data_IF_793117931799
#
_entry.id   IF_793117931799
#
_cell.length_a   1.000
_cell.length_b   1.000
_cell.length_c   1.000
_cell.angle_alpha   90.00
_cell.angle_beta   90.00
_cell.angle_gamma   90.00
#
_symmetry.space_group_name_H-M   'P 1'
#
loop_
_entity.id
_entity.type
_entity.pdbx_description
1 polymer ?
#
# COMPACT_ATOMS: atom_id res chain seq x y z
N UNK A 1 40.46 9.10 -34.36
CA UNK A 1 38.69 8.49 -34.22
C UNK A 1 37.58 9.05 -33.52
N UNK A 2 37.02 10.13 -34.79
CA UNK A 2 35.57 9.86 -35.37
C UNK A 2 34.57 9.86 -34.28
N UNK A 3 34.06 11.27 -33.58
CA UNK A 3 33.04 12.29 -34.91
C UNK A 3 31.93 11.77 -35.81
N UNK A 4 31.08 12.02 -36.08
CA UNK A 4 29.51 11.66 -36.66
C UNK A 4 28.47 10.93 -36.31
N UNK A 5 27.44 11.08 -36.09
CA UNK A 5 26.39 12.93 -36.53
C UNK A 5 25.85 12.72 -35.12
N UNK A 6 25.13 14.44 -35.08
CA UNK A 6 25.05 15.62 -35.58
C UNK A 6 23.28 14.88 -36.21
N UNK A 7 22.19 15.56 -35.46
CA UNK A 7 21.33 15.96 -36.46
C UNK A 7 20.50 15.61 -37.55
N UNK A 8 18.99 15.27 -37.36
CA UNK A 8 18.37 16.35 -38.11
C UNK A 8 16.56 16.25 -37.34
N UNK A 9 15.60 17.10 -37.13
CA UNK A 9 15.42 18.25 -37.36
C UNK A 9 14.30 18.89 -36.12
N UNK A 10 14.97 20.63 -35.97
CA UNK A 10 13.51 21.12 -36.82
C UNK A 10 12.32 21.00 -36.31
N UNK A 11 11.58 21.83 -35.62
CA UNK A 11 10.89 22.63 -36.03
C UNK A 11 10.16 23.88 -34.88
N UNK A 12 10.49 25.11 -35.15
CA UNK A 12 9.85 26.08 -34.41
C UNK A 12 8.64 26.35 -35.15
N UNK A 13 7.12 25.79 -34.28
CA UNK A 13 5.91 26.08 -35.22
C UNK A 13 4.92 26.39 -33.94
N UNK A 14 5.04 27.71 -33.60
CA UNK A 14 3.85 28.55 -32.69
C UNK A 14 2.35 27.60 -33.56
N UNK A 15 1.28 27.14 -32.75
CA UNK A 15 -0.05 27.23 -33.29
C UNK A 15 -0.66 27.33 -32.15
N UNK A 16 -0.67 28.89 -31.55
CA UNK A 16 -2.07 29.25 -31.44
C UNK A 16 -3.46 28.85 -32.69
N UNK A 17 -3.66 27.84 -33.00
CA UNK A 17 -4.98 27.61 -33.84
C UNK A 17 -6.44 28.04 -33.06
N UNK A 18 -6.86 29.18 -33.52
CA UNK A 18 -8.12 28.96 -32.80
C UNK A 18 -8.92 28.41 -34.28
N UNK A 19 -9.63 27.62 -34.12
CA UNK A 19 -11.07 27.16 -34.65
C UNK A 19 -12.17 26.50 -34.18
N UNK A 20 -12.75 27.49 -34.72
CA UNK A 20 -14.13 27.73 -33.72
C UNK A 20 -14.32 26.36 -34.13
N UNK A 21 -14.84 25.38 -32.94
CA UNK A 21 -15.44 24.51 -33.40
C UNK A 21 -16.96 24.75 -31.99
N UNK A 22 -17.78 24.41 -32.94
CA UNK A 22 -19.30 24.35 -32.25
C UNK A 22 -19.09 24.11 -30.40
N UNK A 23 -19.71 24.68 -29.68
CA UNK A 23 -20.00 24.09 -28.82
C UNK A 23 -21.39 23.16 -28.72
N UNK A 24 -21.00 21.94 -29.31
CA UNK A 24 -21.32 20.52 -28.39
C UNK A 24 -21.17 20.53 -27.04
N UNK A 25 -21.59 20.91 -26.13
CA UNK A 25 -21.49 20.30 -24.95
C UNK A 25 -20.91 19.08 -24.92
N UNK A 26 -20.16 18.22 -25.15
CA UNK A 26 -19.94 16.68 -24.82
C UNK A 26 -20.97 16.67 -23.41
N UNK A 27 -21.63 15.62 -24.48
CA UNK A 27 -22.66 15.31 -23.80
C UNK A 27 -21.86 13.87 -22.55
N UNK A 28 -21.41 14.43 -21.26
CA UNK A 28 -21.61 14.08 -20.08
C UNK A 28 -22.07 12.76 -19.97
N UNK A 29 -21.41 10.90 -19.97
CA UNK A 29 -22.15 10.11 -19.76
C UNK A 29 -22.83 9.99 -18.47
N UNK A 30 -24.29 10.57 -18.88
CA UNK A 30 -24.74 10.27 -18.00
C UNK A 30 -25.72 9.12 -17.09
N UNK A 31 -25.34 8.84 -16.33
CA UNK A 31 -25.85 7.90 -15.11
C UNK A 31 -26.90 7.34 -16.47
N UNK A 32 -26.99 5.86 -16.64
CA UNK A 32 -27.65 5.24 -17.98
C UNK A 32 -28.78 5.85 -17.73
N UNK A 33 -29.70 6.48 -18.26
CA UNK A 33 -31.39 6.81 -18.71
C UNK A 33 -31.77 5.60 -17.60
N UNK A 34 -32.36 6.12 -16.61
CA UNK A 34 -33.26 5.41 -15.75
C UNK A 34 -32.67 4.78 -14.60
N UNK A 35 -30.94 5.08 -13.95
CA UNK A 35 -30.65 4.78 -12.61
C UNK A 35 -30.89 5.75 -11.99
N UNK A 36 -31.43 5.56 -10.75
CA UNK A 36 -31.38 6.37 -9.50
C UNK A 36 -30.60 5.91 -8.50
N UNK A 37 -30.33 7.48 -7.57
CA UNK A 37 -29.61 7.43 -6.46
C UNK A 37 -30.04 7.49 -5.36
N UNK A 38 -29.59 6.88 -4.08
CA UNK A 38 -30.16 7.26 -2.69
C UNK A 38 -28.84 7.15 -2.22
N UNK A 39 -28.71 9.06 -1.49
CA UNK A 39 -28.06 8.86 -0.32
C UNK A 39 -28.33 8.14 1.12
N UNK A 40 -27.17 7.73 1.71
CA UNK A 40 -27.43 7.41 3.04
C UNK A 40 -26.05 7.92 4.15
N UNK A 41 -26.35 7.89 5.42
CA UNK A 41 -25.26 8.07 6.26
C UNK A 41 -25.18 7.10 6.83
N UNK A 42 -23.46 6.59 6.33
CA UNK A 42 -22.72 5.29 7.01
C UNK A 42 -22.23 5.66 7.93
N UNK A 43 -22.48 5.24 9.12
CA UNK A 43 -21.50 5.07 10.36
C UNK A 43 -20.07 4.97 10.00
N UNK A 44 -18.91 5.84 10.72
CA UNK A 44 -17.65 5.32 10.27
C UNK A 44 -16.74 5.16 12.07
N UNK A 45 -16.67 4.01 12.18
CA UNK A 45 -15.71 3.61 12.89
C UNK A 45 -14.10 3.55 12.83
N UNK A 46 -13.42 4.60 13.42
CA UNK A 46 -12.07 4.83 14.01
C UNK A 46 -11.32 4.04 14.82
N UNK A 47 -12.07 4.15 16.18
CA UNK A 47 -11.06 3.58 17.08
C UNK A 47 -11.76 2.33 18.22
N UNK A 48 -13.45 2.33 18.14
CA UNK A 48 -14.44 1.91 18.52
C UNK A 48 -15.90 1.45 17.70
N UNK A 49 -16.83 0.63 18.12
CA UNK A 49 -17.84 0.31 17.41
C UNK A 49 -18.67 1.34 17.62
N UNK A 50 -18.59 1.66 19.15
CA UNK A 50 -19.39 2.80 19.87
C UNK A 50 -19.23 4.09 19.56
N UNK A 51 -18.12 4.43 18.56
CA UNK A 51 -18.03 6.20 18.33
C UNK A 51 -18.48 5.74 16.88
N UNK A 52 -19.28 6.49 16.39
CA UNK A 52 -19.90 6.87 15.14
C UNK A 52 -19.80 8.42 14.69
N UNK A 53 -19.07 8.71 13.69
CA UNK A 53 -19.41 9.66 13.12
C UNK A 53 -20.08 9.23 11.77
N UNK A 54 -20.78 10.38 11.14
CA UNK A 54 -21.30 9.56 9.66
C UNK A 54 -20.59 10.20 8.43
N UNK A 55 -20.41 9.21 7.50
CA UNK A 55 -20.06 10.18 6.16
C UNK A 55 -21.26 9.80 5.12
N UNK A 56 -21.57 10.93 4.70
CA UNK A 56 -22.79 10.88 3.47
C UNK A 56 -22.07 9.52 2.21
N UNK A 57 -22.57 8.44 2.02
CA UNK A 57 -22.58 7.65 1.30
C UNK A 57 -23.48 7.85 -0.09
N UNK A 58 -23.27 7.76 -1.32
CA UNK A 58 -24.35 7.87 -2.55
C UNK A 58 -24.40 5.74 -2.88
N UNK A 59 -25.58 5.59 -3.23
CA UNK A 59 -25.89 4.02 -3.49
C UNK A 59 -26.63 4.52 -4.96
N UNK A 60 -25.95 4.30 -6.13
CA UNK A 60 -26.81 3.48 -7.36
C UNK A 60 -27.91 2.52 -7.67
N UNK A 61 -29.07 2.59 -8.42
CA UNK A 61 -29.71 1.91 -8.44
C UNK A 61 -29.06 0.45 -9.15
N UNK A 62 -28.16 0.31 -10.10
CA UNK A 62 -28.11 -0.38 -10.75
C UNK A 62 -26.20 -0.95 -9.91
N UNK A 63 -26.06 -0.72 -8.76
CA UNK A 63 -24.75 -0.98 -7.84
C UNK A 63 -25.14 -1.12 -6.79
N UNK A 64 -26.55 -1.54 -5.73
CA UNK A 64 -27.21 -1.36 -4.88
C UNK A 64 -26.04 -1.42 -3.59
N UNK A 65 -25.33 -2.29 -3.78
CA UNK A 65 -24.17 -2.55 -2.77
C UNK A 65 -22.85 -2.27 -2.90
N UNK A 66 -22.98 -1.29 -3.73
CA UNK A 66 -21.58 -0.13 -4.10
C UNK A 66 -21.51 0.60 -3.60
N UNK A 67 -20.93 1.57 -2.53
CA UNK A 67 -21.05 2.93 -1.95
C UNK A 67 -20.41 3.78 -2.73
N UNK A 68 -20.81 5.09 -3.25
CA UNK A 68 -19.74 6.03 -3.74
C UNK A 68 -20.03 7.04 -3.58
N UNK A 69 -18.67 8.03 -2.99
CA UNK A 69 -18.11 9.49 -2.63
C UNK A 69 -17.31 10.51 -3.95
N UNK A 70 -17.81 11.78 -3.35
CA UNK A 70 -17.03 12.27 -3.93
C UNK A 70 -15.47 12.26 -3.38
N UNK A 71 -14.65 13.02 -4.00
CA UNK A 71 -13.46 12.47 -3.81
C UNK A 71 -12.95 13.15 -3.04
N UNK A 72 -13.29 14.94 -2.78
CA UNK A 72 -13.20 15.64 -2.21
C UNK A 72 -13.19 15.42 -1.05
N UNK A 73 -15.05 14.27 -0.56
CA UNK A 73 -15.14 14.21 0.25
C UNK A 73 -14.62 13.25 1.41
N UNK A 74 -13.99 12.33 0.64
CA UNK A 74 -13.40 11.35 0.98
C UNK A 74 -12.15 11.96 1.80
N UNK A 75 -11.12 12.49 1.02
CA UNK A 75 -9.99 13.43 1.20
C UNK A 75 -10.25 13.75 2.43
N UNK A 76 -11.00 14.79 2.40
CA UNK A 76 -11.19 15.43 4.24
C UNK A 76 -11.85 14.84 5.07
N UNK A 77 -12.21 13.67 5.02
CA UNK A 77 -13.00 12.86 6.26
C UNK A 77 -11.94 12.01 6.38
N UNK A 78 -11.33 11.32 5.58
CA UNK A 78 -10.15 10.17 5.80
C UNK A 78 -8.99 10.69 5.86
N UNK A 79 -8.25 11.84 5.33
CA UNK A 79 -6.66 11.94 4.69
C UNK A 79 -6.94 13.75 5.16
N UNK A 80 -7.41 13.94 6.23
CA UNK A 80 -7.96 15.22 7.00
C UNK A 80 -7.17 16.33 6.34
N UNK A 81 -7.11 16.33 4.59
CA UNK A 81 -6.86 17.45 3.76
C UNK A 81 -8.14 18.15 3.41
N UNK A 82 -8.03 19.28 2.47
CA UNK A 82 -8.70 20.13 1.82
C UNK A 82 -8.79 20.26 0.16
N UNK A 83 -9.51 19.94 -0.87
CA UNK A 83 -9.48 19.61 -2.08
C UNK A 83 -10.57 20.59 -2.88
N UNK A 84 -10.10 21.19 -3.46
CA UNK A 84 -10.92 22.07 -4.64
C UNK A 84 -11.16 21.68 -5.85
N UNK A 85 -12.46 21.49 -5.97
CA UNK A 85 -12.92 21.03 -7.69
C UNK A 85 -13.27 21.80 -8.12
N UNK A 86 -13.01 22.13 -9.62
CA UNK A 86 -13.13 22.59 -10.36
C UNK A 86 -13.84 22.05 -12.37
N UNK A 87 -15.38 22.28 -12.10
CA UNK A 87 -15.57 21.14 -13.13
C UNK A 87 -15.91 22.30 -14.73
N UNK A 88 -15.32 21.42 -15.47
CA UNK A 88 -15.35 21.88 -17.05
C UNK A 88 -15.92 20.77 -18.14
N UNK A 89 -17.67 20.82 -18.09
CA UNK A 89 -18.25 19.70 -18.77
C UNK A 89 -18.20 18.14 -17.94
N UNK A 90 -17.65 17.28 -18.84
CA UNK A 90 -17.27 16.29 -17.96
C UNK A 90 -16.38 15.51 -17.24
N UNK A 91 -15.11 16.89 -17.02
CA UNK A 91 -13.41 17.09 -16.49
C UNK A 91 -14.32 17.82 -15.21
N UNK A 92 -13.30 17.24 -14.29
CA UNK A 92 -13.43 17.48 -12.60
C UNK A 92 -11.64 17.73 -12.45
N UNK A 93 -11.20 19.18 -11.88
CA UNK A 93 -10.07 19.01 -11.62
C UNK A 93 -10.05 19.42 -10.09
N UNK A 94 -9.40 18.27 -9.51
CA UNK A 94 -9.22 18.53 -7.83
C UNK A 94 -7.76 18.80 -8.04
N UNK A 95 -7.71 19.98 -6.65
CA UNK A 95 -6.82 20.37 -6.36
C UNK A 95 -6.44 20.73 -4.86
N UNK A 96 -5.52 19.84 -4.61
CA UNK A 96 -5.14 19.84 -2.62
C UNK A 96 -4.81 21.06 -2.40
N UNK A 97 -5.13 21.79 -1.57
CA UNK A 97 -5.33 22.55 -1.57
C UNK A 97 -3.70 23.75 -0.28
N UNK A 98 -3.47 22.37 0.43
CA UNK A 98 -2.38 22.28 0.99
C UNK A 98 -0.89 22.17 0.03
N UNK A 99 -0.88 21.20 -0.61
CA UNK A 99 0.18 21.43 -1.26
C UNK A 99 0.32 21.79 -3.31
N UNK A 100 -1.22 21.86 -3.21
CA UNK A 100 -1.05 22.29 -4.89
C UNK A 100 -1.02 20.80 -6.14
N UNK A 101 -1.01 19.81 -5.45
CA UNK A 101 -1.36 18.77 -6.42
C UNK A 101 -2.73 18.89 -6.95
N UNK A 102 -2.20 18.72 -7.98
CA UNK A 102 -3.47 18.51 -9.01
C UNK A 102 -3.85 17.04 -10.18
N UNK A 103 -5.04 16.98 -9.83
CA UNK A 103 -5.45 15.44 -10.26
C UNK A 103 -6.61 15.67 -11.67
N UNK A 104 -7.00 15.49 -12.55
CA UNK A 104 -8.21 15.54 -13.73
C UNK A 104 -8.70 14.42 -13.59
N UNK A 105 -10.24 14.29 -13.29
CA UNK A 105 -11.53 12.91 -13.48
C UNK A 105 -12.00 13.44 -14.94
N UNK A 106 -12.12 12.79 -15.87
CA UNK A 106 -13.11 12.20 -17.08
C UNK A 106 -13.98 11.45 -16.64
N UNK A 107 -15.37 12.20 -16.32
CA UNK A 107 -16.67 11.07 -16.12
C UNK A 107 -17.02 10.62 -17.85
N UNK A 108 -16.67 10.97 -18.46
CA UNK A 108 -16.56 10.50 -20.01
C UNK A 108 -15.88 9.03 -20.44
N UNK A 109 -14.77 8.91 -20.23
CA UNK A 109 -13.73 8.12 -19.65
C UNK A 109 -13.73 7.43 -18.86
N UNK A 110 -14.07 7.44 -17.33
CA UNK A 110 -13.66 6.98 -16.05
C UNK A 110 -12.21 6.98 -15.47
N UNK A 111 -11.60 7.79 -16.01
CA UNK A 111 -10.38 8.24 -15.96
C UNK A 111 -9.99 9.11 -14.55
N UNK A 112 -8.74 8.96 -14.15
CA UNK A 112 -8.18 10.26 -13.30
C UNK A 112 -6.72 10.10 -14.10
N UNK A 113 -6.28 11.63 -14.48
CA UNK A 113 -4.74 11.62 -14.58
C UNK A 113 -4.57 12.50 -14.10
N UNK A 114 -3.16 12.80 -13.81
CA UNK A 114 -1.87 13.49 -12.90
C UNK A 114 -0.85 13.95 -13.65
N UNK A 115 -0.43 14.96 -13.35
CA UNK A 115 0.87 15.16 -13.73
C UNK A 115 1.81 14.47 -13.24
N UNK A 116 1.82 14.17 -11.85
CA UNK A 116 2.35 13.34 -10.64
C UNK A 116 1.61 12.67 -9.53
N UNK A 117 1.31 11.59 -9.94
CA UNK A 117 0.41 10.61 -9.29
C UNK A 117 0.43 10.26 -8.22
N UNK A 118 1.98 10.36 -7.62
CA UNK A 118 2.38 9.79 -6.32
C UNK A 118 1.91 11.41 -5.86
N UNK A 119 2.48 12.19 -6.08
CA UNK A 119 2.30 13.65 -5.53
C UNK A 119 0.95 14.12 -4.80
N UNK A 120 -0.03 13.50 -5.86
CA UNK A 120 -1.52 13.98 -5.46
C UNK A 120 -1.97 12.82 -4.76
N UNK A 121 -1.34 11.55 -4.90
CA UNK A 121 -2.21 10.58 -4.18
C UNK A 121 -0.89 10.50 -2.08
N UNK A 122 -0.17 11.11 -2.13
CA UNK A 122 0.75 11.48 -1.20
C UNK A 122 -0.33 12.00 0.06
N UNK A 123 -0.54 11.19 0.89
CA UNK A 123 -1.16 11.99 2.53
C UNK A 123 -0.39 12.85 3.16
N UNK A 124 -1.37 13.65 3.81
CA UNK A 124 -0.45 14.73 4.55
C UNK A 124 0.54 14.35 5.34
N UNK A 125 0.27 13.17 5.76
CA UNK A 125 1.51 12.33 6.90
C UNK A 125 2.70 12.70 6.53
N UNK A 126 2.60 12.21 4.85
CA UNK A 126 4.38 11.66 4.64
C UNK A 126 4.61 13.10 3.80
N UNK A 127 4.10 14.10 3.56
CA UNK A 127 4.68 15.20 2.61
C UNK A 127 4.69 16.54 3.07
N UNK A 128 6.37 16.43 3.13
CA UNK A 128 6.87 18.02 4.05
C UNK A 128 7.31 18.88 2.80
N UNK A 129 7.31 20.09 3.02
CA UNK A 129 8.61 21.00 2.15
C UNK A 129 9.49 20.53 1.47
N UNK A 130 9.27 20.03 0.05
CA UNK A 130 10.24 19.55 -0.68
C UNK A 130 9.91 18.16 -0.89
N UNK A 131 8.54 17.47 -0.91
CA UNK A 131 8.31 16.27 -1.16
C UNK A 131 8.21 15.26 -0.05
N UNK A 132 8.16 13.86 -0.77
CA UNK A 132 7.40 12.94 0.22
C UNK A 132 8.35 11.96 1.03
N UNK A 133 8.44 12.22 2.00
CA UNK A 133 9.25 11.97 3.16
C UNK A 133 9.05 10.48 3.48
N UNK A 134 10.07 9.49 3.80
CA UNK A 134 9.54 7.97 4.41
C UNK A 134 9.19 7.89 6.16
N UNK A 135 9.11 7.92 6.84
CA UNK A 135 8.41 7.79 7.77
C UNK A 135 8.07 9.30 8.67
N UNK A 136 7.10 9.77 9.61
CA UNK A 136 6.70 10.45 9.53
C UNK A 136 7.74 11.40 10.25
N UNK A 137 7.26 12.57 10.62
CA UNK A 137 8.17 13.84 11.00
C UNK A 137 8.92 13.49 12.80
N UNK A 138 9.56 12.67 12.50
CA UNK A 138 10.19 11.41 14.21
C UNK A 138 11.02 12.94 14.76
N UNK A 139 11.62 13.24 16.18
CA UNK A 139 12.63 13.46 16.77
C UNK A 139 13.88 12.75 16.45
N UNK A 140 13.54 11.19 15.79
CA UNK A 140 15.12 10.58 15.64
C UNK A 140 16.06 11.18 14.55
N UNK A 141 15.41 11.31 13.41
CA UNK A 141 15.71 11.19 11.68
C UNK A 141 14.82 12.96 11.48
N UNK A 142 16.26 13.32 10.94
CA UNK A 142 15.73 14.50 10.23
C UNK A 142 15.93 14.54 8.24
N UNK A 143 14.88 14.24 8.33
CA UNK A 143 15.59 14.38 6.29
C UNK A 143 15.64 16.01 5.74
N UNK A 144 16.83 15.95 5.51
CA UNK A 144 18.00 17.01 4.81
C UNK A 144 17.48 17.95 3.46
N UNK A 145 16.88 16.71 2.51
CA UNK A 145 17.03 16.62 1.25
C UNK A 145 16.33 15.74 0.75
N UNK A 146 15.22 16.36 -0.45
CA UNK A 146 14.49 14.83 -1.45
C UNK A 146 14.48 15.81 -2.93
N UNK A 147 15.96 14.52 -3.52
CA UNK A 147 15.87 15.06 -4.24
C UNK A 147 15.09 14.27 -5.67
N UNK A 148 14.96 14.47 -6.84
CA UNK A 148 14.01 13.71 -8.22
C UNK A 148 15.32 13.53 -9.13
N UNK A 149 15.44 12.35 -9.44
CA UNK A 149 16.88 12.30 -10.63
C UNK A 149 15.86 13.00 -11.92
N UNK A 150 14.20 13.04 -11.70
CA UNK A 150 13.54 13.45 -13.00
C UNK A 150 12.13 13.84 -12.71
N UNK A 151 11.73 14.36 -13.71
CA UNK A 151 10.08 15.24 -13.28
C UNK A 151 9.22 14.13 -13.46
N UNK A 152 8.45 13.82 -12.96
CA UNK A 152 7.18 13.21 -12.93
C UNK A 152 6.63 12.92 -14.46
N UNK A 153 6.47 11.59 -14.94
CA UNK A 153 5.63 11.06 -15.96
C UNK A 153 4.02 11.55 -15.69
N UNK A 154 3.30 12.04 -16.57
CA UNK A 154 1.93 11.62 -16.38
C UNK A 154 1.49 10.72 -16.33
N UNK A 155 0.07 10.06 -15.08
CA UNK A 155 -0.02 8.69 -15.12
C UNK A 155 -2.01 8.93 -15.25
N UNK A 156 -2.06 7.87 -16.30
CA UNK A 156 -3.63 8.14 -16.61
C UNK A 156 -4.66 6.77 -15.91
N UNK A 157 -4.84 6.78 -14.76
CA UNK A 157 -5.61 5.78 -14.05
C UNK A 157 -6.62 5.75 -15.04
N UNK A 158 -7.28 3.98 -15.52
CA UNK A 158 -8.03 4.29 -16.75
C UNK A 158 -9.06 3.18 -16.13
N UNK A 159 -10.06 3.46 -15.26
CA UNK A 159 -11.17 2.98 -14.36
C UNK A 159 -12.40 2.34 -15.22
N UNK A 160 -12.49 3.01 -16.18
CA UNK A 160 -13.03 2.50 -17.20
C UNK A 160 -12.82 0.92 -18.27
N UNK A 161 -11.56 0.96 -18.47
CA UNK A 161 -11.74 -0.36 -18.64
C UNK A 161 -11.17 -1.71 -17.88
N UNK A 162 -11.81 -1.21 -17.01
CA UNK A 162 -11.64 -2.57 -15.77
C UNK A 162 -13.78 -2.48 -15.50
N UNK A 163 -14.26 -1.45 -16.28
CA UNK A 163 -15.88 -1.49 -15.93
C UNK A 163 -16.29 -0.98 -14.99
N UNK A 164 -15.26 -0.08 -14.35
CA UNK A 164 -15.69 0.39 -12.84
C UNK A 164 -15.97 2.11 -13.57
N UNK A 165 -17.22 2.55 -13.35
CA UNK A 165 -17.54 3.72 -13.73
C UNK A 165 -17.49 4.90 -12.89
N UNK A 166 -17.29 6.18 -13.16
CA UNK A 166 -17.41 7.15 -12.07
C UNK A 166 -18.56 8.21 -12.76
N UNK A 167 -19.26 8.25 -11.71
CA UNK A 167 -20.89 8.75 -11.47
C UNK A 167 -20.97 10.01 -11.19
N UNK A 168 -21.91 10.85 -12.36
CA UNK A 168 -22.34 12.26 -11.65
C UNK A 168 -23.73 12.43 -11.70
N UNK A 169 -23.78 12.75 -10.60
CA UNK A 169 -25.54 13.00 -9.85
C UNK A 169 -24.94 14.13 -9.14
N UNK A 170 -26.54 15.25 -9.56
CA UNK A 170 -26.27 16.16 -9.17
C UNK A 170 -25.15 17.24 -9.05
N UNK A 171 -24.30 17.15 -10.53
CA UNK A 171 -23.62 18.05 -10.98
C UNK A 171 -21.90 18.12 -9.88
N UNK A 172 -22.35 16.94 -9.13
CA UNK A 172 -21.45 16.08 -8.24
C UNK A 172 -21.19 14.59 -9.14
N UNK A 173 -19.13 14.24 -9.07
CA UNK A 173 -18.72 13.73 -9.77
C UNK A 173 -18.82 12.63 -8.39
N UNK A 174 -18.75 11.05 -8.52
CA UNK A 174 -18.71 10.50 -7.58
C UNK A 174 -17.88 9.30 -8.10
N UNK A 175 -17.21 8.69 -7.24
CA UNK A 175 -16.43 7.38 -7.56
C UNK A 175 -16.91 6.52 -6.55
N UNK A 176 -16.37 4.82 -7.06
CA UNK A 176 -16.43 3.80 -5.57
C UNK A 176 -15.83 4.27 -4.78
N UNK A 177 -16.31 3.60 -3.41
CA UNK A 177 -15.55 4.02 -1.98
C UNK A 177 -14.34 3.17 -2.09
N UNK A 178 -14.45 1.98 -2.18
CA UNK A 178 -13.18 1.15 -2.53
C UNK A 178 -12.19 1.40 -3.09
N UNK A 179 -12.12 2.11 -4.92
CA UNK A 179 -11.14 2.74 -5.55
C UNK A 179 -11.15 3.84 -4.92
N UNK A 180 -11.48 4.59 -4.59
CA UNK A 180 -10.82 6.05 -3.63
C UNK A 180 -10.29 4.98 -2.91
N UNK A 181 -10.57 4.73 -1.41
CA UNK A 181 -9.88 4.29 -0.26
C UNK A 181 -8.74 3.49 -0.82
N UNK A 182 -8.24 2.26 -2.20
CA UNK A 182 -7.21 2.17 -2.44
C UNK A 182 -6.46 3.21 -2.87
N UNK A 183 -6.71 4.10 -3.72
CA UNK A 183 -6.12 5.18 -3.99
C UNK A 183 -5.26 6.40 -2.67
N UNK A 184 -5.97 6.19 -1.63
CA UNK A 184 -5.79 6.88 -0.99
C UNK A 184 -4.98 6.07 0.25
N UNK A 185 -5.09 4.95 -0.11
CA UNK A 185 -4.24 4.04 1.33
C UNK A 185 -2.96 4.20 1.30
N UNK A 186 -2.43 3.92 2.97
CA UNK A 186 -0.75 3.80 2.76
C UNK A 186 -1.65 2.42 4.24
N UNK A 187 -0.68 1.58 3.36
CA UNK A 187 -1.14 -0.16 4.05
C UNK A 187 -0.32 0.04 5.34
N UNK A 188 0.14 0.80 5.60
CA UNK A 188 1.13 1.48 6.98
C UNK A 188 0.67 1.81 7.80
N UNK A 189 -0.21 2.95 7.63
CA UNK A 189 -1.12 3.98 8.56
C UNK A 189 -2.71 4.39 8.21
N UNK A 190 -3.39 4.14 7.05
CA UNK A 190 -4.19 4.55 6.51
C UNK A 190 -4.93 3.82 5.78
N UNK A 191 -6.14 2.94 6.23
CA UNK A 191 -6.96 2.49 5.61
C UNK A 191 -8.46 2.46 5.94
N UNK A 192 -9.18 2.56 4.86
CA UNK A 192 -10.55 3.05 4.49
C UNK A 192 -11.35 1.71 4.34
N UNK A 193 -12.55 0.76 4.79
CA UNK A 193 -13.11 0.04 4.05
C UNK A 193 -14.53 -0.20 4.32
N UNK A 194 -15.35 -0.48 3.23
CA UNK A 194 -16.80 -0.49 3.36
C UNK A 194 -16.90 -1.58 3.82
N UNK A 195 -17.89 -2.58 4.65
CA UNK A 195 -18.90 -3.55 5.12
C UNK A 195 -19.88 -3.76 5.78
N UNK A 196 -20.82 -3.96 5.32
CA UNK A 196 -22.05 -4.27 6.45
C UNK A 196 -22.86 -2.69 6.54
N UNK A 197 -22.87 -2.08 5.74
CA UNK A 197 -23.46 -0.22 5.96
C UNK A 197 -22.46 0.18 7.18
N UNK A 198 -21.24 -0.02 7.37
CA UNK A 198 -20.21 0.07 8.12
C UNK A 198 -19.05 0.69 7.46
N UNK A 199 -18.25 2.04 7.71
CA UNK A 199 -16.95 2.12 7.07
C UNK A 199 -16.04 2.01 8.26
N UNK A 200 -14.84 1.31 8.08
CA UNK A 200 -14.03 1.20 9.21
C UNK A 200 -13.06 1.63 8.76
N UNK A 201 -12.44 2.69 9.51
CA UNK A 201 -11.27 3.21 9.28
C UNK A 201 -9.84 3.35 10.27
N UNK A 202 -8.42 2.94 10.06
CA UNK A 202 -7.52 2.29 10.64
C UNK A 202 -6.26 3.49 10.10
N UNK A 203 -6.09 3.94 10.98
CA UNK A 203 -5.56 5.54 10.89
C UNK A 203 -3.96 5.71 11.58
N UNK A 204 -3.78 4.45 12.51
CA UNK A 204 -2.26 4.40 13.11
C UNK A 204 -1.59 3.11 13.06
N UNK A 205 -0.35 3.24 13.29
CA UNK A 205 1.04 1.97 12.85
C UNK A 205 0.44 1.20 14.61
N UNK A 206 0.39 1.25 15.48
CA UNK A 206 0.19 1.39 16.76
C UNK A 206 -1.73 0.98 16.68
N UNK A 207 -2.40 1.19 15.85
CA UNK A 207 -3.97 0.63 15.99
C UNK A 207 -3.77 -0.63 14.79
N UNK A 208 -2.72 -0.64 14.27
CA UNK A 208 -2.54 -2.14 13.16
C UNK A 208 -1.93 -2.87 14.13
N UNK A 209 -0.98 -2.72 14.66
CA UNK A 209 -0.46 -3.98 15.61
C UNK A 209 -0.83 -4.06 16.84
N UNK A 210 -1.92 -3.96 17.18
CA UNK A 210 -2.97 -4.16 18.25
C UNK A 210 -4.36 -3.36 18.62
N UNK A 211 -4.41 -2.62 17.66
CA UNK A 211 -5.98 -1.47 17.81
C UNK A 211 -7.54 -2.27 18.32
N UNK A 212 -7.93 -1.49 19.21
CA UNK A 212 -8.95 -2.18 19.64
C UNK A 212 -10.03 -2.94 18.34
N UNK A 213 -9.80 -2.42 17.21
CA UNK A 213 -10.60 -3.25 15.73
C UNK A 213 -9.95 -4.34 15.54
N UNK A 214 -8.68 -5.04 15.37
CA UNK A 214 -8.74 -6.16 15.03
C UNK A 214 -8.54 -7.35 16.17
N UNK A 215 -8.51 -7.15 17.12
CA UNK A 215 -8.75 -7.89 18.73
C UNK A 215 -9.59 -8.07 18.86
N UNK A 216 -11.40 -7.47 18.55
CA UNK A 216 -12.31 -8.05 18.63
C UNK A 216 -13.62 -7.93 17.87
N UNK A 217 -12.97 -7.12 16.79
CA UNK A 217 -14.59 -6.43 15.74
C UNK A 217 -14.54 -6.17 14.66
N UNK A 218 -13.39 -6.84 13.35
CA UNK A 218 -13.39 -7.22 12.16
C UNK A 218 -14.14 -8.26 12.04
N UNK A 219 -15.61 -7.92 12.58
CA UNK A 219 -16.28 -8.96 11.65
C UNK A 219 -16.55 -9.07 10.30
N UNK A 220 -16.83 -9.95 9.73
CA UNK A 220 -16.58 -10.22 8.00
C UNK A 220 -18.02 -11.04 7.81
N UNK A 221 -19.10 -10.12 8.40
CA UNK A 221 -20.43 -10.70 8.32
C UNK A 221 -20.57 -11.70 7.01
N UNK A 222 -20.03 -10.71 5.77
CA UNK A 222 -20.17 -11.30 4.24
C UNK A 222 -19.72 -12.37 4.13
N UNK A 223 -18.60 -12.95 4.84
CA UNK A 223 -18.03 -14.39 5.13
C UNK A 223 -19.45 -15.47 5.51
N UNK A 224 -20.42 -14.80 6.32
CA UNK A 224 -20.60 -16.02 6.88
C UNK A 224 -22.31 -16.08 5.61
N UNK A 225 -22.90 -15.09 4.74
CA UNK A 225 -23.46 -14.89 3.90
C UNK A 225 -23.43 -16.49 3.24
N UNK A 226 -24.58 -16.87 3.00
CA UNK A 226 -24.74 -17.91 1.89
C UNK A 226 -24.21 -17.74 0.30
N UNK A 227 -24.28 -16.22 0.20
CA UNK A 227 -23.97 -15.75 -1.16
C UNK A 227 -23.48 -14.75 -1.06
N UNK A 228 -22.62 -14.31 -2.30
CA UNK A 228 -22.41 -12.18 -2.25
C UNK A 228 -23.43 -12.03 -3.53
N UNK A 229 -23.37 -11.02 -3.21
CA UNK A 229 -24.65 -10.11 -4.33
C UNK A 229 -23.65 -9.80 -5.27
N UNK A 230 -24.64 -10.46 -7.03
CA UNK A 230 -24.35 -10.01 -8.03
C UNK A 230 -23.02 -8.72 -8.27
N UNK A 231 -23.14 -7.49 -8.52
CA UNK A 231 -22.92 -6.22 -8.67
C UNK A 231 -21.27 -6.41 -7.36
N UNK A 232 -22.00 -7.01 -6.06
CA UNK A 232 -20.35 -6.72 -5.24
C UNK A 232 -19.34 -7.69 -6.19
N UNK A 233 -19.72 -8.89 -6.62
CA UNK A 233 -18.81 -10.26 -7.38
C UNK A 233 -18.03 -9.18 -8.23
N UNK A 234 -19.19 -8.78 -8.94
CA UNK A 234 -18.56 -8.02 -10.55
C UNK A 234 -17.27 -6.86 -9.99
N UNK A 235 -18.23 -6.06 -9.38
CA UNK A 235 -16.94 -4.86 -8.84
C UNK A 235 -15.65 -5.40 -8.21
N UNK A 236 -15.67 -6.36 -6.84
CA UNK A 236 -14.63 -6.37 -6.49
C UNK A 236 -13.28 -7.60 -7.57
N UNK A 237 -14.04 -7.98 -8.24
CA UNK A 237 -13.03 -8.90 -9.41
C UNK A 237 -12.25 -7.69 -10.27
N UNK A 238 -13.08 -7.01 -10.59
CA UNK A 238 -13.43 -5.54 -11.55
C UNK A 238 -11.50 -4.96 -10.61
N UNK A 239 -12.21 -4.46 -9.87
CA UNK A 239 -11.58 -3.98 -8.52
C UNK A 239 -9.97 -4.38 -8.21
N UNK A 240 -9.94 -5.57 -8.31
CA UNK A 240 -8.68 -6.44 -7.81
C UNK A 240 -8.28 -6.09 -8.82
N UNK A 241 -8.12 -6.29 -10.24
CA UNK A 241 -7.63 -6.61 -11.25
C UNK A 241 -6.95 -5.20 -11.81
N UNK A 242 -7.52 -3.82 -11.19
CA UNK A 242 -7.35 -2.33 -11.54
C UNK A 242 -6.41 -2.37 -10.52
N UNK A 243 -6.26 -2.68 -9.02
CA UNK A 243 -5.25 -2.38 -7.90
C UNK A 243 -4.35 -3.29 -8.35
N UNK A 244 -4.43 -4.38 -8.64
CA UNK A 244 -3.13 -5.54 -8.67
C UNK A 244 -1.93 -4.21 -10.68
N UNK A 245 -2.94 -4.43 -11.37
CA UNK A 245 -1.80 -3.43 -12.62
C UNK A 245 -2.02 -2.22 -12.06
N UNK A 246 -1.96 -1.49 -11.71
CA UNK A 246 -2.01 0.06 -10.95
C UNK A 246 -0.95 0.42 -10.17
N UNK A 247 -0.82 -0.78 -9.09
CA UNK A 247 -0.21 -0.62 -7.82
C UNK A 247 1.02 -1.86 -7.70
N UNK A 248 0.61 -3.02 -8.32
CA UNK A 248 1.34 -4.04 -7.82
C UNK A 248 2.89 -3.67 -8.41
N UNK A 249 3.90 -3.45 -7.55
CA UNK A 249 5.40 -3.20 -8.06
C UNK A 249 6.16 -4.33 -8.81
N UNK A 250 5.30 -5.36 -9.19
CA UNK A 250 6.22 -6.63 -9.48
C UNK A 250 7.38 -6.97 -8.91
N UNK A 251 7.40 -7.42 -7.85
CA UNK A 251 8.60 -7.31 -6.71
C UNK A 251 9.47 -8.57 -6.89
N UNK A 252 9.54 -9.10 -8.06
CA UNK A 252 10.75 -10.17 -8.25
C UNK A 252 9.99 -11.83 -8.20
N UNK A 253 8.71 -11.90 -8.99
CA UNK A 253 7.97 -13.16 -9.75
C UNK A 253 8.58 -13.19 -11.05
N UNK A 254 9.92 -14.23 -11.53
CA UNK A 254 10.31 -14.64 -12.61
C UNK A 254 9.39 -16.03 -12.98
N UNK A 255 8.25 -16.18 -13.02
CA UNK A 255 6.94 -16.75 -13.38
C UNK A 255 6.67 -16.73 -14.43
N UNK A 256 6.04 -17.30 -15.45
CA UNK A 256 5.40 -17.08 -16.76
C UNK A 256 3.62 -16.44 -16.88
N UNK A 257 3.32 -16.70 -15.06
CA UNK A 257 2.07 -15.97 -14.98
C UNK A 257 2.12 -14.84 -14.81
N UNK A 258 3.22 -14.17 -14.38
CA UNK A 258 3.66 -12.90 -13.50
C UNK A 258 3.93 -12.02 -14.79
N UNK A 259 4.85 -12.52 -15.92
CA UNK A 259 5.46 -12.17 -17.02
C UNK A 259 4.02 -11.61 -17.86
N UNK A 260 2.68 -12.89 -17.96
CA UNK A 260 1.76 -12.12 -18.58
C UNK A 260 0.62 -11.45 -18.21
N UNK A 261 0.73 -11.33 -16.54
CA UNK A 261 0.13 -10.20 -16.19
C UNK A 261 0.35 -9.12 -16.20
N UNK A 262 1.80 -8.71 -16.39
CA UNK A 262 2.36 -7.37 -16.72
C UNK A 262 2.17 -7.27 -18.12
N UNK A 263 1.98 -8.18 -18.94
CA UNK A 263 2.13 -7.76 -20.63
C UNK A 263 0.51 -7.36 -20.82
N UNK A 264 -0.37 -8.80 -20.13
CA UNK A 264 -1.65 -8.61 -21.01
C UNK A 264 -2.89 -8.51 -19.78
N UNK A 265 -2.64 -8.04 -18.35
CA UNK A 265 -3.77 -8.19 -17.48
C UNK A 265 -3.85 -8.66 -16.18
N UNK A 266 -3.85 -9.14 -15.63
CA UNK A 266 -4.68 -9.99 -14.55
C UNK A 266 -5.80 -10.77 -15.18
N UNK A 267 -6.49 -10.39 -15.58
CA UNK A 267 -7.87 -11.19 -15.97
C UNK A 267 -7.55 -12.06 -16.75
N UNK A 268 -6.57 -11.14 -17.85
CA UNK A 268 -6.15 -12.00 -19.02
C UNK A 268 -4.94 -13.72 -18.75
N UNK A 269 -4.00 -13.03 -17.60
CA UNK A 269 -3.14 -13.79 -17.05
C UNK A 269 -3.84 -14.88 -16.50
N UNK A 270 -4.86 -14.73 -15.93
CA UNK A 270 -6.07 -15.65 -14.80
C UNK A 270 -6.75 -16.93 -15.68
N UNK A 271 -7.45 -16.07 -16.57
CA UNK A 271 -8.08 -16.77 -17.87
C UNK A 271 -7.09 -18.10 -18.76
N UNK A 272 -5.65 -17.61 -18.75
CA UNK A 272 -4.94 -18.65 -19.71
C UNK A 272 -4.18 -19.62 -18.64
N UNK A 273 -3.83 -19.24 -17.40
CA UNK A 273 -3.28 -20.11 -16.81
C UNK A 273 -3.63 -20.82 -15.60
N UNK A 274 -4.18 -19.64 -15.15
CA UNK A 274 -4.82 -19.97 -13.80
C UNK A 274 -6.43 -20.04 -13.91
N UNK A 275 -7.34 -20.26 -14.87
CA UNK A 275 -8.92 -20.09 -15.00
C UNK A 275 -9.81 -20.74 -13.94
N UNK A 276 -9.41 -21.75 -13.06
CA UNK A 276 -9.81 -21.89 -11.77
C UNK A 276 -9.87 -20.73 -10.61
N UNK A 277 -8.77 -20.38 -10.47
CA UNK A 277 -8.14 -18.94 -9.64
C UNK A 277 -9.28 -17.66 -9.93
N UNK A 278 -9.59 -17.55 -11.13
CA UNK A 278 -10.37 -16.71 -11.60
C UNK A 278 -11.77 -17.40 -11.61
N UNK A 279 -11.61 -18.13 -11.85
CA UNK A 279 -14.09 -18.76 -11.34
C UNK A 279 -13.82 -18.78 -9.87
N UNK A 280 -12.51 -18.79 -9.08
CA UNK A 280 -12.89 -18.95 -7.37
C UNK A 280 -13.01 -17.29 -7.25
N UNK A 281 -12.30 -15.99 -8.04
CA UNK A 281 -12.66 -15.03 -7.55
C UNK A 281 -13.64 -14.22 -7.61
N UNK A 282 -14.50 -15.18 -9.03
CA UNK A 282 -15.80 -14.56 -9.45
C UNK A 282 -16.84 -15.23 -8.88
N UNK A 283 -17.17 -16.46 -7.66
CA UNK A 283 -17.85 -17.26 -7.73
C UNK A 283 -18.60 -16.37 -6.41
N UNK A 284 -20.01 -16.80 -6.46
CA UNK A 284 -20.68 -16.67 -5.46
C UNK A 284 -20.57 -16.84 -4.17
N UNK A 285 -20.17 -17.91 -3.51
CA UNK A 285 -19.76 -18.70 -2.25
C UNK A 285 -18.45 -17.62 -1.48
N UNK A 286 -18.54 -16.98 -0.24
CA UNK A 286 -17.67 -16.49 0.24
C UNK A 286 -16.44 -17.36 0.42
N UNK A 287 -16.57 -18.94 0.71
CA UNK A 287 -15.81 -19.60 1.28
C UNK A 287 -14.77 -20.20 -0.33
N UNK A 288 -15.45 -19.82 -1.55
CA UNK A 288 -14.20 -20.30 -2.47
C UNK A 288 -14.00 -19.25 -3.09
N UNK A 289 -14.24 -17.52 -3.07
CA UNK A 289 -13.71 -16.03 -2.74
C UNK A 289 -12.58 -16.40 -2.18
N UNK A 290 -12.54 -16.70 -0.92
CA UNK A 290 -11.64 -16.42 0.11
C UNK A 290 -10.09 -17.53 0.08
N UNK A 291 -10.81 -18.29 -0.61
CA UNK A 291 -9.94 -19.45 -1.39
C UNK A 291 -8.99 -18.75 -2.65
N UNK A 292 -9.82 -18.29 -3.82
CA UNK A 292 -9.30 -17.81 -4.92
C UNK A 292 -8.35 -16.56 -4.70
N UNK A 293 -9.03 -15.88 -3.64
CA UNK A 293 -7.48 -14.34 -3.04
C UNK A 293 -6.25 -15.29 -2.17
N UNK A 294 -6.61 -16.21 -1.52
CA UNK A 294 -5.77 -16.91 -0.78
C UNK A 294 -4.68 -17.42 -1.93
N UNK A 295 -4.66 -18.03 -3.12
CA UNK A 295 -4.25 -18.60 -4.09
C UNK A 295 -3.58 -17.50 -4.69
N UNK A 296 -4.24 -16.42 -5.02
CA UNK A 296 -3.90 -15.23 -5.98
C UNK A 296 -2.57 -15.00 -4.66
N UNK A 297 -3.10 -14.07 -3.36
CA UNK A 297 -1.50 -13.35 -3.27
C UNK A 297 -0.42 -14.26 -2.64
N UNK A 298 -1.35 -15.53 -1.97
CA UNK A 298 -0.57 -16.24 -0.85
C UNK A 298 1.01 -17.25 -1.81
N UNK A 299 0.15 -17.72 -2.97
CA UNK A 299 0.69 -18.50 -3.88
C UNK A 299 1.52 -17.91 -5.42
N UNK A 300 0.09 -17.32 -6.47
CA UNK A 300 1.15 -16.67 -7.55
C UNK A 300 1.76 -15.52 -7.63
N UNK A 301 1.20 -14.73 -6.64
CA UNK A 301 1.80 -13.23 -6.47
C UNK A 301 3.09 -13.47 -5.23
N UNK A 302 3.17 -14.48 -4.67
CA UNK A 302 3.88 -14.41 -3.56
C UNK A 302 5.64 -14.39 -3.85
N UNK A 303 6.07 -12.89 -3.38
CA UNK A 303 7.31 -12.34 -3.21
C UNK A 303 8.40 -12.74 -1.88
N UNK A 304 7.76 -13.52 -1.35
CA UNK A 304 8.97 -13.09 -0.38
C UNK A 304 8.46 -13.07 1.24
N UNK A 305 6.97 -12.62 1.04
CA UNK A 305 5.82 -12.67 2.55
C UNK A 305 5.51 -11.11 2.34
N UNK A 306 5.49 -10.34 1.73
CA UNK A 306 4.96 -8.53 1.11
C UNK A 306 3.98 -8.47 0.83
N UNK A 307 3.26 -9.56 -0.73
CA UNK A 307 2.33 -9.87 -0.91
C UNK A 307 1.26 -11.03 -0.16
N UNK A 308 0.17 -10.64 0.64
CA UNK A 308 -0.54 -12.03 1.06
C UNK A 308 -1.64 -11.00 1.55
N UNK A 309 -2.69 -11.97 1.29
CA UNK A 309 -4.23 -11.86 2.27
C UNK A 309 -4.38 -12.43 3.56
N UNK A 310 -4.39 -11.39 4.59
CA UNK A 310 -4.37 -11.80 6.01
C UNK A 310 -5.66 -12.53 6.16
N UNK A 311 -5.57 -13.44 6.41
CA UNK A 311 -7.18 -14.26 6.99
C UNK A 311 -7.28 -14.61 8.41
N UNK A 312 -5.96 -13.81 9.58
CA UNK A 312 -6.07 -14.47 10.32
C UNK A 312 -7.46 -14.14 11.29
N UNK A 313 -8.24 -13.45 11.07
CA UNK A 313 -9.75 -12.89 11.66
C UNK A 313 -10.51 -13.72 11.18
N UNK A 314 -9.66 -14.57 9.99
CA UNK A 314 -11.00 -15.83 9.68
C UNK A 314 -10.50 -16.96 10.03
N UNK A 315 -9.31 -17.31 10.25
CA UNK A 315 -9.07 -18.75 10.89
C UNK A 315 -8.83 -18.66 12.09
N UNK A 316 -9.18 -17.79 12.96
CA UNK A 316 -8.98 -17.31 14.50
C UNK A 316 -10.38 -17.53 14.88
N UNK A 317 -11.75 -17.49 14.62
CA UNK A 317 -12.89 -17.13 14.54
C UNK A 317 -13.15 -18.19 14.31
N UNK A 318 -13.29 -19.07 14.68
CA UNK A 318 -14.47 -20.68 14.84
C UNK A 318 -15.73 -20.49 13.84
N UNK A 319 -16.20 -19.26 14.15
CA UNK A 319 -17.63 -19.03 13.32
C UNK A 319 -17.38 -19.17 11.42
N UNK A 320 -16.40 -18.51 11.32
CA UNK A 320 -15.74 -18.40 10.27
C UNK A 320 -15.24 -19.30 9.43
N UNK A 321 -14.34 -19.52 9.78
CA UNK A 321 -13.24 -20.78 9.92
C UNK A 321 -14.56 -22.12 9.58
N UNK A 322 -15.86 -21.87 10.39
CA UNK A 322 -16.95 -23.51 10.13
C UNK A 322 -17.13 -23.12 8.48
N UNK A 323 -17.40 -21.50 8.20
CA UNK A 323 -18.00 -20.95 7.21
C UNK A 323 -17.44 -21.46 5.64
N UNK A 324 -15.66 -21.31 5.76
CA UNK A 324 -14.46 -20.92 4.90
C UNK A 324 -14.07 -22.56 4.95
N UNK A 325 -13.85 -23.04 5.78
CA UNK A 325 -12.66 -24.06 5.84
C UNK A 325 -12.90 -25.51 4.95
N UNK A 326 -14.26 -25.63 4.59
CA UNK A 326 -14.26 -26.93 3.91
C UNK A 326 -13.92 -26.58 2.04
N UNK A 327 -14.63 -25.72 1.64
CA UNK A 327 -13.89 -25.16 -0.12
C UNK A 327 -12.39 -24.53 0.48
N UNK A 328 -11.82 -24.07 1.45
CA UNK A 328 -10.71 -23.50 1.40
C UNK A 328 -9.67 -24.39 1.39
N UNK A 329 -9.98 -25.77 2.38
CA UNK A 329 -9.05 -26.65 2.66
C UNK A 329 -8.97 -27.63 1.48
N UNK A 330 -10.34 -27.63 0.85
CA UNK A 330 -10.04 -28.34 -0.63
C UNK A 330 -9.40 -27.65 -2.03
N UNK A 331 -9.62 -26.33 -1.92
CA UNK A 331 -8.74 -25.59 -2.62
C UNK A 331 -7.46 -25.15 -2.50
N UNK A 332 -6.96 -24.54 -1.13
CA UNK A 332 -5.65 -24.63 -0.95
C UNK A 332 -4.78 -25.74 -0.71
N UNK A 333 -4.91 -26.87 -0.75
CA UNK A 333 -4.56 -28.21 -0.41
C UNK A 333 -4.25 -28.60 -1.92
N UNK A 334 -4.91 -28.94 -2.90
CA UNK A 334 -4.61 -29.08 -4.11
C UNK A 334 -3.55 -28.73 -5.35
N UNK A 335 -3.29 -27.93 -5.06
CA UNK A 335 -2.07 -27.66 -6.14
C UNK A 335 -0.36 -28.06 -5.77
N UNK A 336 0.22 -28.61 -6.75
CA UNK A 336 1.56 -28.90 -6.78
C UNK A 336 2.06 -28.03 -6.19
N UNK A 337 2.05 -26.32 -6.78
CA UNK A 337 2.52 -25.60 -6.26
C UNK A 337 2.55 -25.21 -5.06
N UNK A 338 1.33 -25.49 -4.30
CA UNK A 338 1.63 -25.16 -2.97
C UNK A 338 2.64 -26.16 -1.96
N UNK A 339 2.74 -27.28 -2.88
CA UNK A 339 3.92 -28.12 -2.07
C UNK A 339 5.70 -27.21 -2.25
N UNK A 340 5.85 -26.37 -3.54
CA UNK A 340 7.12 -25.56 -3.64
C UNK A 340 7.09 -24.27 -2.88
N UNK A 341 5.75 -23.62 -2.40
CA UNK A 341 6.05 -22.81 -1.48
C UNK A 341 6.33 -23.33 0.22
N UNK A 342 4.99 -24.13 0.26
CA UNK A 342 5.64 -24.80 2.10
C UNK A 342 6.42 -25.20 2.07
N UNK A 343 7.29 -25.42 1.08
CA UNK A 343 8.56 -26.41 1.07
C UNK A 343 9.64 -24.69 1.56
N UNK A 344 9.14 -23.71 0.93
CA UNK A 344 9.78 -22.62 0.96
C UNK A 344 10.21 -21.93 2.01
N UNK A 345 8.88 -22.13 2.56
CA UNK A 345 8.11 -21.38 3.95
C UNK A 345 9.20 -22.51 5.13
N UNK A 346 8.77 -23.60 5.04
CA UNK A 346 9.41 -24.48 5.64
C UNK A 346 11.16 -24.71 5.96
N UNK A 347 11.89 -24.24 4.55
CA UNK A 347 13.40 -24.28 4.66
C UNK A 347 13.70 -22.93 5.24
N UNK A 348 12.74 -22.08 4.84
CA UNK A 348 13.04 -20.58 5.48
C UNK A 348 13.24 -20.69 7.16
N UNK A 349 12.09 -21.38 7.41
CA UNK A 349 11.75 -21.30 8.98
C UNK A 349 12.72 -22.17 9.63
N UNK A 350 13.43 -23.20 8.95
CA UNK A 350 14.72 -24.31 9.35
C UNK A 350 15.63 -23.54 9.51
N UNK A 351 16.35 -23.15 7.65
CA UNK A 351 17.43 -22.05 8.09
C UNK A 351 17.40 -20.86 9.34
N UNK A 352 16.47 -20.10 9.44
CA UNK A 352 16.13 -19.75 10.60
C UNK A 352 16.83 -20.00 11.88
N UNK A 353 15.77 -20.78 12.28
CA UNK A 353 15.69 -21.39 13.41
C UNK A 353 17.50 -22.33 13.65
N UNK A 354 17.61 -22.86 12.78
CA UNK A 354 19.47 -23.80 12.85
C UNK A 354 20.21 -21.88 12.73
N UNK A 355 19.88 -21.42 12.39
CA UNK A 355 20.83 -19.99 12.34
C UNK A 355 21.12 -19.50 13.73
N UNK A 356 19.77 -19.10 14.11
CA UNK A 356 19.70 -18.67 15.99
C UNK A 356 20.02 -19.92 16.91
N UNK A 357 19.91 -21.14 16.62
CA UNK A 357 20.79 -22.18 17.16
C UNK A 357 22.28 -22.16 17.24
N UNK A 358 22.78 -22.31 16.27
CA UNK A 358 24.33 -22.01 15.76
C UNK A 358 24.61 -20.91 16.48
N UNK A 359 24.15 -19.78 16.44
CA UNK A 359 24.60 -18.15 16.67
C UNK A 359 24.45 -18.47 18.74
N UNK A 360 23.66 -18.56 18.93
CA UNK A 360 23.47 -19.30 20.35
C UNK A 360 24.44 -19.51 21.09
N UNK A 361 24.70 -21.05 20.37
CA UNK A 361 25.31 -22.24 21.22
C UNK A 361 27.27 -21.73 20.67
N UNK A 362 27.37 -20.78 19.77
CA UNK A 362 28.91 -20.42 19.12
C UNK A 362 29.08 -19.28 20.09
N UNK A 363 28.53 -18.38 20.37
CA UNK A 363 28.48 -16.64 20.75
C UNK A 363 27.64 -16.90 21.93
N UNK A 364 26.86 -17.55 22.52
CA UNK A 364 25.76 -17.44 23.63
C UNK A 364 24.79 -15.85 23.12
N UNK A 365 23.99 -15.86 24.55
CA UNK A 365 23.01 -14.99 24.43
C UNK A 365 23.05 -13.37 24.19
N UNK A 366 23.94 -12.86 23.63
CA UNK A 366 25.08 -11.96 24.03
C UNK A 366 24.54 -10.94 22.87
N UNK A 367 24.48 -9.59 22.57
CA UNK A 367 24.53 -9.33 20.92
C UNK A 367 26.25 -8.48 20.44
N UNK A 368 27.03 -8.72 21.42
CA UNK A 368 28.54 -7.99 21.18
C UNK A 368 29.05 -8.71 21.68
N UNK A 369 30.04 -9.07 20.73
CA UNK A 369 31.48 -9.92 20.68
C UNK A 369 32.94 -9.54 20.14
N UNK A 370 33.87 -9.59 20.75
CA UNK A 370 35.40 -9.68 20.45
C UNK A 370 35.42 -10.82 19.69
N UNK A 371 36.59 -10.96 18.67
CA UNK A 371 37.42 -12.07 18.21
C UNK A 371 38.52 -11.20 17.32
N UNK A 372 39.86 -11.65 17.86
CA UNK A 372 40.83 -10.71 17.83
C UNK A 372 41.16 -9.11 17.63
N UNK A 373 40.77 -9.16 16.06
CA UNK A 373 40.62 -7.46 16.25
C UNK A 373 39.13 -7.14 15.56
N UNK A 374 38.35 -7.70 15.51
CA UNK A 374 37.13 -7.41 15.12
C UNK A 374 36.02 -7.83 15.73
N UNK A 375 34.89 -6.57 16.25
CA UNK A 375 33.91 -7.03 16.87
C UNK A 375 32.69 -7.51 16.40
N UNK A 376 31.91 -8.06 16.86
CA UNK A 376 30.78 -8.55 16.19
C UNK A 376 29.71 -8.01 17.00
N UNK A 377 28.80 -7.38 16.20
CA UNK A 377 26.98 -6.78 16.88
C UNK A 377 25.97 -7.53 16.07
N UNK A 378 25.16 -8.18 17.01
CA UNK A 378 23.96 -9.38 16.31
C UNK A 378 22.91 -8.64 16.99
N UNK A 379 21.97 -8.65 16.23
CA UNK A 379 20.48 -8.25 16.89
C UNK A 379 19.33 -8.99 15.65
N UNK A 380 18.43 -8.85 15.78
CA UNK A 380 17.07 -9.96 15.39
C UNK A 380 15.87 -8.90 14.85
N UNK A 381 16.18 -7.78 15.36
CA UNK A 381 14.83 -6.50 14.61
C UNK A 381 15.77 -5.44 14.43
N UNK A 382 15.05 -4.34 13.95
CA UNK A 382 14.98 -3.16 14.12
C UNK A 382 13.83 -2.78 14.98
N UNK A 383 14.49 -2.38 16.29
CA UNK A 383 12.92 -1.88 16.81
C UNK A 383 13.33 -0.57 17.60
N UNK A 384 11.97 0.36 17.69
CA UNK A 384 12.39 1.87 18.33
C UNK A 384 11.28 2.04 19.24
N UNK A 385 11.96 2.51 20.49
CA UNK A 385 10.69 2.69 21.46
C UNK A 385 10.69 4.64 21.41
N UNK A 386 9.87 4.76 20.48
CA UNK A 386 9.84 6.17 20.38
C UNK A 386 9.27 6.74 21.39
N UNK A 387 8.32 6.34 22.05
CA UNK A 387 8.32 7.11 23.69
C UNK A 387 9.81 7.39 24.67
N UNK A 388 9.95 6.10 24.71
CA UNK A 388 11.22 6.33 25.62
C UNK A 388 12.79 7.16 25.19
N UNK A 389 12.59 7.26 23.56
CA UNK A 389 13.33 8.13 22.85
C UNK A 389 13.17 9.81 22.95
N UNK A 390 11.89 9.68 23.00
CA UNK A 390 10.87 11.20 23.58
C UNK A 390 11.10 11.93 24.45
N UNK A 391 11.30 10.96 25.66
CA UNK A 391 11.93 11.17 27.22
C UNK A 391 12.87 11.75 27.29
N UNK A 392 14.09 10.65 26.42
CA UNK A 392 15.13 10.56 26.62
C UNK A 392 15.76 12.41 25.86
N UNK A 393 15.23 12.40 24.94
CA UNK A 393 16.07 13.63 24.12
C UNK A 393 15.28 15.09 24.66
N UNK A 394 14.02 14.75 25.31
CA UNK A 394 12.97 15.74 26.12
C UNK A 394 14.15 16.34 27.48
N UNK A 395 14.77 15.31 27.53
CA UNK A 395 15.35 15.09 29.37
C UNK A 395 15.10 14.27 30.27
N UNK A 396 13.54 13.91 30.00
CA UNK A 396 12.50 13.31 31.27
C UNK A 396 13.63 11.96 31.90
N UNK A 397 14.25 11.78 30.96
CA UNK A 397 15.06 10.56 31.18
C UNK A 397 16.16 10.26 30.96
N UNK A 398 16.86 9.64 32.12
CA UNK A 398 18.03 9.91 32.03
C UNK A 398 19.18 9.05 31.21
N UNK A 399 18.35 7.99 31.24
CA UNK A 399 19.50 6.68 30.16
C UNK A 399 18.92 6.57 29.23
N UNK A 400 19.61 6.34 27.98
CA UNK A 400 18.80 5.93 26.57
C UNK A 400 18.13 4.50 26.65
N UNK A 401 17.00 4.68 25.23
CA UNK A 401 16.67 3.55 25.41
C UNK A 401 17.88 2.03 25.19
N UNK A 402 16.66 0.94 25.34
CA UNK A 402 17.68 -0.32 25.41
C UNK A 402 17.43 -1.07 24.34
N UNK A 403 16.69 -0.53 23.20
CA UNK A 403 16.19 -0.59 21.35
C UNK A 403 17.89 -1.17 20.98
N UNK A 404 16.85 -1.56 19.57
CA UNK A 404 17.76 -1.61 18.61
C UNK A 404 19.41 -0.18 18.73
N UNK A 405 18.77 0.73 18.61
CA UNK A 405 19.46 2.04 18.61
C UNK A 405 20.13 2.11 19.67
N UNK A 406 19.92 2.09 20.58
CA UNK A 406 20.34 2.20 22.06
C UNK A 406 21.68 1.29 22.05
N UNK A 407 21.28 0.16 21.97
CA UNK A 407 22.05 -1.26 21.86
C UNK A 407 23.22 -0.98 21.08
N UNK A 408 22.78 -0.22 19.41
CA UNK A 408 24.10 -0.70 18.59
C UNK A 408 25.41 0.47 19.20
N UNK A 409 24.62 1.51 19.72
CA UNK A 409 25.43 2.77 19.77
C UNK A 409 26.41 2.67 21.21
N UNK A 410 26.07 1.69 22.01
CA UNK A 410 26.85 1.08 23.07
C UNK A 410 27.68 0.26 22.72
N UNK A 411 27.41 -0.65 21.53
CA UNK A 411 28.42 -1.99 20.83
C UNK A 411 29.39 -1.03 20.22
N UNK A 412 28.79 -0.03 19.43
CA UNK A 412 29.85 1.09 18.71
C UNK A 412 31.21 1.41 19.94
N UNK A 413 30.74 2.21 20.82
CA UNK A 413 30.92 2.66 21.95
C UNK A 413 31.99 1.79 22.73
N UNK A 414 31.85 0.63 22.86
CA UNK A 414 32.62 -0.39 23.53
C UNK A 414 33.54 -0.70 22.47
N UNK A 415 33.74 -0.93 21.20
CA UNK A 415 34.47 -1.14 20.15
C UNK A 415 35.23 0.07 20.11
N UNK A 416 34.88 1.27 20.27
CA UNK A 416 35.46 2.15 19.84
C UNK A 416 36.51 2.26 21.34
N UNK A 417 36.44 1.74 22.96
CA UNK A 417 37.01 2.30 23.98
C UNK A 417 37.96 0.70 23.65
N UNK A 418 37.97 -0.04 23.09
CA UNK A 418 38.86 -0.94 22.58
C UNK A 418 40.12 -1.12 21.52
N UNK A 419 41.22 -0.26 22.10
CA UNK A 419 42.33 0.09 20.83
C UNK A 419 42.83 -1.39 20.24
N UNK A 420 42.46 -2.46 20.59
CA UNK A 420 42.90 -3.55 19.55
C UNK A 420 41.68 -3.77 18.57
N UNK A 421 40.33 -3.66 19.42
CA UNK A 421 39.61 -3.23 17.60
C UNK A 421 39.77 -2.76 16.26
N UNK A 422 39.69 -3.44 15.17
CA UNK A 422 40.24 -2.47 14.00
C UNK A 422 38.36 -2.74 12.64
N UNK A 423 38.05 -3.42 13.18
CA UNK A 423 36.75 -4.09 12.04
C UNK A 423 35.79 -4.36 12.93
N UNK A 424 34.06 -4.09 12.57
CA UNK A 424 33.29 -4.25 13.00
C UNK A 424 32.27 -4.77 11.83
N UNK A 425 31.85 -5.73 12.75
CA UNK A 425 30.84 -6.82 11.88
C UNK A 425 29.36 -6.54 12.46
N UNK A 426 28.42 -6.29 11.43
CA UNK A 426 26.77 -5.86 12.00
C UNK A 426 26.29 -7.99 11.25
N UNK A 427 25.79 -8.55 12.29
CA UNK A 427 25.07 -10.39 11.73
C UNK A 427 23.37 -10.04 11.97
N UNK A 428 22.78 -9.33 10.12
CA UNK A 428 21.82 -9.91 10.59
C UNK A 428 21.05 -10.84 10.19
N UNK A 429 21.97 -11.85 9.92
CA UNK A 429 21.40 -13.14 9.26
C UNK A 429 20.04 -13.59 9.65
N UNK A 430 19.69 -13.48 10.77
CA UNK A 430 18.22 -14.21 11.26
C UNK A 430 17.52 -12.64 11.49
N UNK A 431 17.89 -11.79 11.24
CA UNK A 431 16.95 -10.26 11.46
C UNK A 431 16.03 -9.96 10.12
N UNK A 432 14.55 -10.07 10.86
CA UNK A 432 13.49 -10.33 10.05
C UNK A 432 13.27 -8.60 9.81
N UNK A 433 13.63 -7.91 9.61
CA UNK A 433 13.17 -6.02 9.20
C UNK A 433 12.71 -5.46 10.67
N UNK A 434 12.07 -4.44 10.51
CA UNK A 434 11.34 -3.79 11.42
C UNK A 434 11.53 -2.57 11.34
N UNK A 435 11.51 -1.79 12.14
CA UNK A 435 11.55 0.11 11.80
C UNK A 435 12.69 0.83 10.97
N UNK A 436 12.15 1.17 10.25
CA UNK A 436 12.84 1.87 8.79
C UNK A 436 13.40 3.24 9.66
N UNK A 437 13.67 3.87 10.77
CA UNK A 437 13.74 5.00 11.40
C UNK A 437 14.94 4.09 12.17
N UNK A 438 14.91 3.26 12.70
CA UNK A 438 16.33 2.41 13.58
C UNK A 438 17.12 2.26 12.67
N UNK A 439 16.90 1.66 11.32
CA UNK A 439 17.81 1.28 10.29
C UNK A 439 18.37 2.96 9.39
N UNK A 440 17.90 3.70 9.37
CA UNK A 440 18.30 4.70 9.07
C UNK A 440 19.28 5.88 10.08
N UNK A 441 18.78 5.63 11.30
CA UNK A 441 19.82 6.17 12.41
C UNK A 441 20.79 4.96 12.61
N UNK A 442 21.13 3.76 12.02
CA UNK A 442 22.31 2.72 12.26
C UNK A 442 22.94 3.36 11.19
N UNK A 443 22.61 3.92 10.10
CA UNK A 443 23.69 3.83 8.96
C UNK A 443 24.26 5.20 9.07
N UNK A 444 23.17 6.16 9.77
CA UNK A 444 23.81 7.27 10.06
C UNK A 444 25.20 7.89 10.82
N UNK A 445 25.09 6.84 12.25
CA UNK A 445 26.03 6.30 12.93
C UNK A 445 27.16 5.56 12.33
N UNK A 446 27.19 5.05 11.55
CA UNK A 446 28.05 4.18 10.61
C UNK A 446 29.08 5.42 9.57
N UNK A 447 28.09 6.04 8.55
CA UNK A 447 28.43 6.22 7.28
C UNK A 447 28.43 7.90 7.77
N UNK A 448 27.79 8.73 8.78
CA UNK A 448 28.04 10.14 9.16
C UNK A 448 26.66 10.71 8.26
N UNK A 449 26.32 10.16 7.15
CA UNK A 449 24.66 10.39 6.60
C UNK A 449 24.18 9.22 5.69
N UNK A 450 23.03 9.38 5.54
CA UNK A 450 21.90 8.06 5.29
C UNK A 450 21.40 8.58 3.70
N UNK A 451 21.72 7.89 2.61
CA UNK A 451 20.85 8.16 1.78
C UNK A 451 20.13 6.98 1.10
N UNK A 452 18.84 7.05 0.94
CA UNK A 452 17.89 6.20 0.70
C UNK A 452 17.76 6.54 -0.78
N UNK A 453 17.52 5.32 -1.69
CA UNK A 453 16.69 5.73 -3.10
C UNK A 453 15.00 4.91 -3.10
N UNK A 454 13.97 5.45 -3.58
CA UNK A 454 13.18 4.45 -3.83
C UNK A 454 13.13 5.12 -5.05
N UNK A 455 12.58 4.18 -5.53
CA UNK A 455 11.58 4.14 -7.05
C UNK A 455 10.39 4.04 -7.44
N UNK A 456 9.27 5.18 -7.21
CA UNK A 456 7.82 5.56 -7.70
C UNK A 456 7.57 4.92 -8.34
N UNK A 457 7.34 4.13 -8.50
CA UNK A 457 6.53 3.18 -9.97
C UNK A 457 5.41 4.04 -10.91
N UNK A 458 4.49 4.76 -9.99
CA UNK A 458 3.44 5.31 -10.96
C UNK A 458 4.35 6.72 -11.49
N UNK A 459 5.05 7.61 -10.93
CA UNK A 459 5.23 8.48 -11.71
C UNK A 459 6.54 8.60 -12.49
N UNK A 460 7.22 6.99 -12.26
CA UNK A 460 8.48 6.60 -12.95
C UNK A 460 9.59 7.09 -12.64
N UNK A 461 10.11 8.19 -11.07
CA UNK A 461 10.81 8.81 -10.55
C UNK A 461 11.94 8.18 -9.70
N UNK A 462 12.96 8.13 -9.97
CA UNK A 462 13.71 7.58 -8.61
C UNK A 462 13.78 9.36 -7.47
N UNK A 463 13.36 8.62 -6.10
CA UNK A 463 13.42 10.07 -5.00
C UNK A 463 14.48 9.35 -3.97
N UNK A 464 15.77 10.00 -3.98
CA UNK A 464 16.57 10.34 -2.64
C UNK A 464 16.22 10.89 -1.70
N UNK A 465 16.07 10.17 -0.69
CA UNK A 465 15.87 11.12 0.81
C UNK A 465 17.28 10.86 1.28
N UNK A 466 17.61 12.62 1.90
CA UNK A 466 18.88 12.51 2.92
C UNK A 466 18.43 12.78 4.09
N UNK A 467 19.23 11.72 4.94
CA UNK A 467 18.58 11.69 6.23
C UNK A 467 20.15 12.13 7.30
#
# INVERSE_FOLDING_TARGET
>A
MVQLYKRIGAVITAAMVGIGMIFGCPTVKAVPVGVSSVRKQIPVCRKSLSAQETVECTFFSDLPHIPYIPLERFYSVFMNGDMKVTRNGARYTYEDQQYGSIAVADAEQDTLTSPDMADFLATPVYKQQGGLVMGGPDQLVKVEEVAYDQPAVAVTLSMGQYGIDLREADGVLYFPFATVSDLFSNPDVQTAYYADDIIYYEADYEELNGGPLRGTTMTWPWILSAQREADMITFNYHELCFSIESFYGYPCSYNSFTDAMQKDGLDAALSVYEPEVRSLLLSEKPGEYVAGLYRLFNILLADGGHTGVALNGIFDNSRYKAAVSKDFFLYSHYTEHSGYYVEKNRRMVETYNTLSEQRLKELGAGGYYTKGDTALISFERFEVEYAQWNDYLSGNRKFMPDDTIGFVYRCLEQADKDPSVKNVVFDLSTNGGGDTIALEMLMCLIQGTFECRFYNVLGQQTMTQTT
#
